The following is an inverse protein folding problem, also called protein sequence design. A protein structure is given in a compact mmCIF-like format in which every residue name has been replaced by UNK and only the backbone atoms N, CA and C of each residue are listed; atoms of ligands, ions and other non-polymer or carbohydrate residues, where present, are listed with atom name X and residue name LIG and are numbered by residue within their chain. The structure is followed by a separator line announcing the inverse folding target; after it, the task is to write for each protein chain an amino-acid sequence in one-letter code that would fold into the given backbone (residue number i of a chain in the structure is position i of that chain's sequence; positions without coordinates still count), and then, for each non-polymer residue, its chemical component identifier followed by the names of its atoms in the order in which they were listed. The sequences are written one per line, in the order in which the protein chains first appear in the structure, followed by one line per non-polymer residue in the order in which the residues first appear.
data_IF_280337514996
#
_entry.id   IF_280337514996
#
_cell.length_a   1.000
_cell.length_b   1.000
_cell.length_c   1.000
_cell.angle_alpha   90.00
_cell.angle_beta   90.00
_cell.angle_gamma   90.00
#
_symmetry.space_group_name_H-M   'P 1'
#
loop_
_entity.id
_entity.type
_entity.pdbx_description
1 polymer ?
#
# COMPACT_ATOMS: atom_id res chain seq x y z
N UNK A 1 -20.93 -19.33 26.10
CA UNK A 1 -22.30 -18.38 26.63
C UNK A 1 -23.42 -19.58 25.96
N UNK A 2 -24.38 -19.71 26.79
CA UNK A 2 -25.18 -20.60 27.01
C UNK A 2 -26.61 -19.91 25.85
N UNK A 3 -27.20 -20.87 25.04
CA UNK A 3 -28.49 -20.35 23.77
C UNK A 3 -29.64 -20.79 24.87
N UNK A 4 -30.50 -20.26 25.09
CA UNK A 4 -31.93 -19.81 25.33
C UNK A 4 -32.59 -20.78 24.21
N UNK A 5 -32.99 -22.07 24.49
CA UNK A 5 -33.34 -22.56 23.43
C UNK A 5 -34.59 -23.74 23.82
N UNK A 6 -35.68 -23.74 23.46
CA UNK A 6 -36.51 -24.82 24.04
C UNK A 6 -36.08 -26.01 23.59
N UNK A 7 -35.77 -27.62 24.59
CA UNK A 7 -34.96 -28.53 24.21
C UNK A 7 -35.75 -29.36 23.45
N UNK A 8 -36.37 -29.28 21.91
CA UNK A 8 -37.24 -29.98 21.21
C UNK A 8 -35.55 -30.52 20.42
N UNK A 9 -36.18 -31.68 20.13
CA UNK A 9 -35.34 -32.97 18.66
C UNK A 9 -34.88 -32.04 17.23
N UNK A 10 -35.94 -30.94 17.01
CA UNK A 10 -35.73 -30.32 16.35
C UNK A 10 -34.71 -29.20 16.32
N UNK A 11 -34.22 -28.77 17.32
CA UNK A 11 -33.56 -27.42 17.70
C UNK A 11 -32.21 -27.95 17.82
N UNK A 12 -32.20 -29.58 19.17
CA UNK A 12 -31.11 -29.75 18.92
C UNK A 12 -30.16 -30.72 17.52
N UNK A 13 -31.24 -30.95 16.80
CA UNK A 13 -30.59 -30.97 15.11
C UNK A 13 -30.08 -29.81 14.29
N UNK A 14 -31.17 -28.88 14.34
CA UNK A 14 -30.41 -27.34 13.88
C UNK A 14 -29.11 -27.09 14.52
N UNK A 15 -29.11 -27.08 15.76
CA UNK A 15 -27.48 -26.10 16.45
C UNK A 15 -26.72 -27.58 16.17
N UNK A 16 -26.76 -28.81 15.95
CA UNK A 16 -25.98 -29.68 15.52
C UNK A 16 -25.03 -29.48 14.33
N UNK A 17 -26.36 -29.55 13.14
CA UNK A 17 -25.91 -28.67 11.71
C UNK A 17 -24.92 -27.38 11.98
N UNK A 18 -25.42 -26.40 12.33
CA UNK A 18 -24.81 -25.09 12.99
C UNK A 18 -23.50 -25.33 13.39
N UNK A 19 -23.16 -26.36 14.63
CA UNK A 19 -21.74 -26.21 15.08
C UNK A 19 -20.90 -26.98 14.66
N UNK A 20 -21.93 -27.99 12.82
CA UNK A 20 -20.44 -28.50 12.45
C UNK A 20 -19.71 -27.67 11.28
N UNK A 21 -21.13 -26.81 10.77
CA UNK A 21 -20.88 -25.25 9.70
C UNK A 21 -19.98 -24.31 10.59
N UNK A 22 -20.29 -23.86 11.64
CA UNK A 22 -19.32 -23.24 12.50
C UNK A 22 -17.85 -23.98 12.91
N UNK A 23 -17.52 -24.98 13.04
CA UNK A 23 -16.21 -24.98 13.02
C UNK A 23 -15.34 -25.52 11.70
N UNK A 24 -16.14 -25.82 10.72
CA UNK A 24 -15.45 -25.37 9.37
C UNK A 24 -15.33 -24.75 8.67
N UNK A 25 -16.26 -23.48 9.37
CA UNK A 25 -16.17 -21.69 8.87
C UNK A 25 -14.50 -20.98 10.13
N UNK A 26 -14.65 -21.81 11.03
CA UNK A 26 -13.49 -21.28 11.80
C UNK A 26 -12.18 -21.71 11.10
N UNK A 27 -12.15 -23.17 10.78
CA UNK A 27 -11.05 -23.44 10.43
C UNK A 27 -10.42 -22.84 9.15
N UNK A 28 -11.23 -22.84 7.68
CA UNK A 28 -11.32 -21.71 7.10
C UNK A 28 -11.39 -20.67 7.13
N UNK A 29 -11.39 -19.61 8.02
CA UNK A 29 -11.29 -18.23 8.54
C UNK A 29 -9.75 -18.33 8.99
N UNK A 30 -9.23 -18.95 10.17
CA UNK A 30 -8.05 -19.60 10.51
C UNK A 30 -6.93 -19.77 9.25
N UNK A 31 -6.76 -20.43 8.68
CA UNK A 31 -6.58 -21.30 7.14
C UNK A 31 -6.07 -19.88 6.68
N UNK A 32 -7.02 -19.45 6.17
CA UNK A 32 -6.97 -17.66 5.31
C UNK A 32 -5.97 -16.78 6.09
N UNK A 33 -6.57 -16.53 7.82
CA UNK A 33 -5.71 -15.44 8.36
C UNK A 33 -4.52 -16.20 7.98
N UNK A 34 -3.86 -17.22 8.63
CA UNK A 34 -2.49 -17.44 8.39
C UNK A 34 -1.41 -16.99 7.33
N UNK A 35 -2.46 -17.47 6.05
CA UNK A 35 -1.37 -17.28 4.46
C UNK A 35 -1.56 -15.59 4.14
N UNK A 36 -2.66 -15.05 4.54
CA UNK A 36 -2.65 -13.56 4.91
C UNK A 36 -1.64 -12.96 5.73
N UNK A 37 -1.26 -13.42 6.67
CA UNK A 37 -0.27 -13.45 7.70
C UNK A 37 1.15 -13.24 7.05
N UNK A 38 1.57 -14.30 6.22
CA UNK A 38 2.62 -15.11 5.78
C UNK A 38 2.93 -14.30 4.74
N UNK A 39 1.96 -13.24 3.53
CA UNK A 39 2.11 -12.45 2.84
C UNK A 39 2.36 -11.19 3.27
N UNK A 40 1.65 -10.78 4.38
CA UNK A 40 1.90 -9.44 4.96
C UNK A 40 3.35 -9.44 5.88
N UNK A 41 3.90 -10.39 5.92
CA UNK A 41 5.40 -10.04 6.71
C UNK A 41 6.23 -10.18 5.72
N UNK A 42 6.20 -11.22 4.28
CA UNK A 42 7.23 -11.02 3.56
C UNK A 42 7.12 -9.67 2.78
N UNK A 43 5.77 -8.68 3.12
CA UNK A 43 5.81 -7.78 2.47
C UNK A 43 6.38 -6.76 3.12
N UNK A 44 6.42 -6.96 4.64
CA UNK A 44 7.29 -5.61 5.65
C UNK A 44 8.39 -5.49 5.27
N UNK A 45 9.11 -7.07 5.00
CA UNK A 45 10.25 -7.14 4.76
C UNK A 45 10.94 -6.33 3.39
N UNK A 46 10.38 -6.76 2.48
CA UNK A 46 10.65 -5.58 1.36
C UNK A 46 10.60 -4.24 1.58
N UNK A 47 9.17 -3.90 2.08
CA UNK A 47 9.35 -2.53 2.35
C UNK A 47 10.08 -1.70 2.58
N UNK A 48 10.70 -2.55 4.20
CA UNK A 48 11.93 -2.21 5.00
C UNK A 48 12.67 -2.18 4.13
N UNK A 49 13.39 -3.20 3.32
CA UNK A 49 14.59 -2.85 2.24
C UNK A 49 14.38 -1.87 1.33
N UNK A 50 13.24 -1.98 0.75
CA UNK A 50 12.82 -0.40 -0.44
C UNK A 50 12.97 1.09 0.46
N UNK A 51 12.37 1.47 1.54
CA UNK A 51 12.47 2.31 2.48
C UNK A 51 13.90 2.32 2.52
N UNK A 52 14.69 1.70 2.45
CA UNK A 52 16.05 2.13 3.35
C UNK A 52 16.70 2.48 2.06
N UNK A 53 16.59 2.27 0.88
CA UNK A 53 17.08 1.93 -0.58
C UNK A 53 16.72 3.67 -1.22
N UNK A 54 15.47 3.99 -0.44
CA UNK A 54 14.79 5.16 -0.83
C UNK A 54 15.47 6.37 -0.14
N UNK A 55 15.56 6.25 1.28
CA UNK A 55 16.00 7.49 1.93
C UNK A 55 17.02 7.29 2.08
N UNK A 56 18.21 6.24 1.31
CA UNK A 56 19.87 6.76 0.89
C UNK A 56 20.08 7.41 -0.29
N UNK A 57 19.22 6.90 -1.78
CA UNK A 57 19.13 8.10 -2.75
C UNK A 57 18.52 9.39 -2.45
N UNK A 58 17.58 9.32 -1.53
CA UNK A 58 17.17 10.68 -1.47
C UNK A 58 17.89 11.92 -0.79
N UNK A 59 18.40 11.12 0.03
CA UNK A 59 20.19 12.06 0.98
C UNK A 59 20.59 12.15 0.12
N UNK A 60 21.19 11.40 -1.20
CA UNK A 60 22.61 11.55 -1.91
C UNK A 60 21.94 12.57 -2.71
N UNK A 61 20.42 12.60 -3.51
CA UNK A 61 19.78 13.73 -4.29
C UNK A 61 19.85 15.08 -3.36
N UNK A 62 19.60 15.12 -2.12
CA UNK A 62 19.40 16.23 -1.56
C UNK A 62 20.62 17.55 -1.02
N UNK A 63 21.90 16.60 -1.16
CA UNK A 63 23.40 16.98 -0.76
C UNK A 63 23.53 17.32 -1.89
N UNK A 64 23.51 16.88 -3.14
CA UNK A 64 23.46 17.38 -4.40
C UNK A 64 22.76 18.60 -4.73
N UNK A 65 21.17 18.85 -4.31
CA UNK A 65 20.62 19.76 -4.71
C UNK A 65 21.21 20.56 -3.74
N UNK A 66 21.29 20.89 -2.43
CA UNK A 66 21.69 21.76 -1.67
C UNK A 66 22.93 22.73 -2.13
N UNK A 67 24.32 21.26 -2.94
CA UNK A 67 25.06 22.01 -3.77
C UNK A 67 25.18 23.14 -4.57
N UNK A 68 23.93 22.91 -5.50
CA UNK A 68 23.55 23.05 -6.94
C UNK A 68 22.21 24.47 -6.13
N UNK A 69 21.80 24.92 -4.87
CA UNK A 69 20.75 25.48 -5.01
C UNK A 69 21.66 26.49 -4.24
N UNK A 70 23.08 26.53 -3.28
CA UNK A 70 24.57 27.35 -3.46
C UNK A 70 24.75 28.75 -4.59
N UNK A 71 24.66 27.44 -5.88
CA UNK A 71 24.88 28.51 -7.20
C UNK A 71 24.58 29.16 -7.41
N UNK A 72 22.55 28.58 -7.50
CA UNK A 72 21.80 29.41 -8.25
C UNK A 72 21.13 31.10 -7.03
N UNK A 73 20.67 31.96 -7.53
CA UNK A 73 20.46 33.26 -6.73
C UNK A 73 18.54 32.31 -6.17
N UNK A 74 17.94 33.34 -5.48
CA UNK A 74 16.61 32.92 -4.59
C UNK A 74 15.24 32.93 -6.11
N UNK A 75 15.42 34.12 -6.87
CA UNK A 75 15.35 34.57 -7.89
C UNK A 75 14.94 33.61 -9.04
N UNK A 76 16.39 32.89 -9.86
CA UNK A 76 16.20 31.86 -10.91
C UNK A 76 15.87 30.33 -10.31
N UNK A 77 15.58 30.04 -8.83
CA UNK A 77 14.89 28.97 -8.20
C UNK A 77 13.56 29.12 -8.29
N UNK A 78 13.02 29.86 -7.81
CA UNK A 78 11.82 30.38 -7.95
C UNK A 78 10.68 30.56 -9.39
N UNK A 79 11.93 30.63 -10.79
CA UNK A 79 11.32 30.80 -11.91
C UNK A 79 11.65 28.99 -12.52
N UNK A 80 12.36 28.11 -11.83
CA UNK A 80 12.62 26.68 -12.74
C UNK A 80 11.83 26.32 -12.16
N UNK A 81 11.03 26.47 -10.74
CA UNK A 81 10.01 25.63 -10.30
C UNK A 81 8.47 26.42 -10.48
N UNK A 82 8.55 27.17 -11.06
CA UNK A 82 7.02 27.99 -11.60
C UNK A 82 6.66 26.86 -12.68
N UNK A 83 7.61 26.30 -13.91
CA UNK A 83 7.77 25.62 -14.87
C UNK A 83 7.84 24.31 -14.86
N UNK A 84 7.72 23.36 -14.23
CA UNK A 84 7.85 22.22 -14.36
C UNK A 84 7.60 21.40 -15.82
N UNK A 85 8.98 21.01 -16.33
CA UNK A 85 8.76 20.04 -17.66
C UNK A 85 8.32 18.87 -17.79
N UNK A 86 8.22 17.90 -15.75
CA UNK A 86 7.08 17.11 -16.20
C UNK A 86 6.29 16.78 -15.10
N UNK A 87 5.13 16.43 -15.74
CA UNK A 87 3.65 16.28 -15.19
C UNK A 87 3.75 14.73 -14.59
N UNK A 88 3.58 14.62 -13.16
CA UNK A 88 3.44 13.33 -12.99
C UNK A 88 1.44 12.78 -12.85
N UNK A 89 1.04 11.66 -13.62
CA UNK A 89 0.28 11.52 -13.46
C UNK A 89 -0.17 10.41 -12.41
N UNK A 90 -0.74 10.10 -11.62
CA UNK A 90 -0.75 9.10 -10.72
C UNK A 90 -2.04 8.43 -10.94
N UNK A 91 -2.29 6.93 -11.55
CA UNK A 91 -3.56 6.51 -11.34
C UNK A 91 -3.67 5.77 -10.57
N UNK A 92 -4.85 5.08 -9.84
CA UNK A 92 -5.14 4.32 -9.16
C UNK A 92 -5.77 2.85 -9.24
N UNK A 93 -5.41 2.07 -9.17
CA UNK A 93 -6.52 0.57 -9.79
C UNK A 93 -6.39 -0.47 -8.43
N UNK A 94 -7.24 -1.40 -8.69
CA UNK A 94 -7.52 -2.32 -7.70
C UNK A 94 -6.91 -3.19 -7.79
N UNK A 95 -6.11 -4.17 -7.11
CA UNK A 95 -5.96 -5.24 -7.10
C UNK A 95 -6.67 -6.12 -5.94
N UNK A 96 -6.98 -7.72 -6.18
CA UNK A 96 -7.43 -8.27 -5.69
C UNK A 96 -6.28 -9.37 -4.37
N UNK A 97 -6.07 -9.56 -3.26
CA UNK A 97 -5.43 -10.41 -2.48
C UNK A 97 -6.48 -11.68 -1.92
N UNK A 98 -6.82 -12.71 -2.03
CA UNK A 98 -8.22 -13.33 -1.34
C UNK A 98 -9.20 -12.69 -1.60
N UNK A 99 -10.05 -12.40 -0.50
CA UNK A 99 -11.22 -11.62 -0.59
C UNK A 99 -11.08 -10.20 -0.55
N UNK A 100 -9.49 -9.47 -0.60
CA UNK A 100 -9.75 -8.26 -0.02
C UNK A 100 -9.02 -7.32 -1.23
N UNK A 101 -9.63 -5.86 -1.56
CA UNK A 101 -9.85 -5.36 -2.45
C UNK A 101 -8.36 -4.43 -1.53
N UNK A 102 -7.23 -4.59 -2.44
CA UNK A 102 -6.24 -3.33 -2.18
C UNK A 102 -5.89 -2.28 -3.41
N UNK A 103 -5.56 -1.17 -3.21
CA UNK A 103 -5.07 0.19 -4.04
C UNK A 103 -4.16 -0.44 -4.47
N UNK A 104 -4.04 -0.42 -5.91
CA UNK A 104 -2.44 -0.10 -6.72
C UNK A 104 -1.77 0.94 -7.73
N UNK A 105 -0.70 1.38 -7.18
CA UNK A 105 -0.67 2.76 -7.43
C UNK A 105 0.14 2.52 -9.00
N UNK A 106 0.09 2.84 -10.32
CA UNK A 106 0.85 3.38 -11.28
C UNK A 106 0.89 4.72 -11.79
N UNK A 107 2.51 5.07 -11.49
CA UNK A 107 2.93 6.59 -12.00
C UNK A 107 3.12 6.32 -13.14
N UNK A 108 3.12 7.60 -14.16
CA UNK A 108 3.09 7.70 -15.30
C UNK A 108 3.65 9.29 -15.69
N UNK A 109 5.01 9.32 -16.07
CA UNK A 109 6.04 11.01 -15.99
C UNK A 109 5.21 10.97 -17.73
N UNK A 110 4.72 12.37 -17.84
CA UNK A 110 4.55 13.09 -19.09
C UNK A 110 5.57 14.24 -19.29
N UNK A 111 6.36 14.55 -19.97
CA UNK A 111 6.69 15.77 -20.39
C UNK A 111 8.77 15.40 -20.32
N UNK A 112 9.44 16.36 -20.75
CA UNK A 112 11.09 16.26 -20.88
C UNK A 112 11.84 16.95 -19.34
N UNK A 113 12.53 16.19 -18.72
CA UNK A 113 12.82 16.32 -17.28
C UNK A 113 13.64 18.20 -17.24
N UNK A 114 14.36 18.31 -18.51
CA UNK A 114 15.25 19.66 -18.59
C UNK A 114 13.84 20.47 -18.55
N UNK A 115 13.54 21.45 -17.60
CA UNK A 115 13.01 22.82 -17.31
C UNK A 115 14.42 24.08 -18.05
N UNK A 116 14.04 24.65 -18.70
CA UNK A 116 15.02 25.67 -19.09
C UNK A 116 14.52 27.10 -17.96
N UNK A 117 15.42 28.06 -17.31
CA UNK A 117 15.28 29.34 -16.78
C UNK A 117 15.50 30.19 -18.10
N UNK A 118 14.43 30.84 -18.08
CA UNK A 118 14.64 32.14 -19.14
C UNK A 118 15.53 33.15 -19.17
N UNK A 119 16.68 32.71 -18.41
CA UNK A 119 18.06 33.73 -18.48
C UNK A 119 18.99 33.02 -19.29
#
# INVERSE_FOLDING_TARGET
MKLAVNPNRMNNLRLRRRLVVAKRGHKLLKDKQDELMRQFMELIDTVKGERNRVEKRLISALKRFSIARSTLSREELYELFALPGVTPTLSVRQKQVLNLKIPSFELTLKGDIISYSFL
#
